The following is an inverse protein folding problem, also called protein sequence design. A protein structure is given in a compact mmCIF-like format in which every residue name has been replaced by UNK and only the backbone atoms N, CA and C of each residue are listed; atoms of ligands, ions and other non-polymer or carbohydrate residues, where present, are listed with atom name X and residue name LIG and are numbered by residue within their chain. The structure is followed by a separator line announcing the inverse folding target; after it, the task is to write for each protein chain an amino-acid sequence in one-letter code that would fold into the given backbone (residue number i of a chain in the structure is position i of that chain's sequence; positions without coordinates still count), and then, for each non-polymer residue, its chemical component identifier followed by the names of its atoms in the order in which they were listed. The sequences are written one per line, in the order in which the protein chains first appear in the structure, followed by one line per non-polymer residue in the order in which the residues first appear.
data_IF_864713528654
#
_entry.id   IF_864713528654
#
_cell.length_a   1.000
_cell.length_b   1.000
_cell.length_c   1.000
_cell.angle_alpha   90.00
_cell.angle_beta   90.00
_cell.angle_gamma   90.00
#
_symmetry.space_group_name_H-M   'P 1'
#
loop_
_entity.id
_entity.type
_entity.pdbx_description
1 polymer ?
#
# COMPACT_ATOMS: atom_id res chain seq x y z
N UNK A 1 21.29 20.49 -3.97
CA UNK A 1 20.04 21.05 -2.57
C UNK A 1 18.98 20.65 -3.09
N UNK A 2 18.31 20.48 -4.06
CA UNK A 2 17.23 19.62 -4.39
C UNK A 2 16.86 18.80 -3.91
N UNK A 3 18.06 17.75 -4.01
CA UNK A 3 17.88 16.20 -3.39
C UNK A 3 17.69 16.16 -2.31
N UNK A 4 18.55 16.87 -1.32
CA UNK A 4 17.75 16.85 0.34
C UNK A 4 16.77 17.87 0.82
N UNK A 5 16.34 18.74 0.16
CA UNK A 5 14.69 19.62 -0.03
C UNK A 5 13.67 18.69 -0.13
N UNK A 6 13.82 17.52 -1.29
CA UNK A 6 12.71 17.08 -1.71
C UNK A 6 12.49 15.51 -0.22
N UNK A 7 13.74 14.88 0.54
CA UNK A 7 13.12 13.67 1.43
C UNK A 7 12.28 14.49 2.17
N UNK A 8 11.77 15.32 2.97
CA UNK A 8 10.53 15.65 3.78
C UNK A 8 9.70 15.46 3.14
N UNK A 9 9.45 16.06 1.84
CA UNK A 9 8.20 16.46 0.54
C UNK A 9 7.69 14.97 0.35
N UNK A 10 8.70 14.31 0.18
CA UNK A 10 8.55 12.76 -0.29
C UNK A 10 8.09 11.76 1.00
N UNK A 11 8.55 11.88 1.84
CA UNK A 11 7.71 11.65 3.26
C UNK A 11 6.16 11.45 3.46
N UNK A 12 6.26 12.95 3.46
CA UNK A 12 4.76 13.74 2.92
C UNK A 12 3.80 12.97 2.20
N UNK A 13 4.54 12.41 1.28
CA UNK A 13 3.56 12.81 -0.11
C UNK A 13 3.43 11.27 -0.30
N UNK A 14 4.33 10.20 0.39
CA UNK A 14 4.38 8.85 0.93
C UNK A 14 3.37 8.50 2.30
N UNK A 15 3.28 9.59 2.68
CA UNK A 15 2.11 9.32 4.07
C UNK A 15 0.63 9.80 3.47
N UNK A 16 0.43 10.69 2.71
CA UNK A 16 -0.41 11.09 2.06
C UNK A 16 -1.05 9.98 0.96
N UNK A 17 -0.35 9.32 0.59
CA UNK A 17 -0.87 8.14 -0.50
C UNK A 17 -1.15 6.92 0.13
N UNK A 18 -0.13 6.87 0.88
CA UNK A 18 -0.94 5.68 1.67
C UNK A 18 -2.12 5.19 3.03
N UNK A 19 -2.32 6.41 3.48
CA UNK A 19 -3.47 6.90 4.05
C UNK A 19 -4.72 7.18 2.96
N UNK A 20 -4.51 7.87 2.04
CA UNK A 20 -5.59 7.73 0.60
C UNK A 20 -6.08 6.85 0.25
N UNK A 21 -4.92 5.57 -0.07
CA UNK A 21 -5.36 4.03 -0.58
C UNK A 21 -6.11 3.79 0.86
N UNK A 22 -5.56 3.70 2.14
CA UNK A 22 -6.34 3.43 3.03
C UNK A 22 -7.82 3.48 3.03
N UNK A 23 -8.16 4.78 2.62
CA UNK A 23 -9.35 5.78 2.92
C UNK A 23 -10.10 4.71 1.88
N UNK A 24 -9.76 4.95 0.65
CA UNK A 24 -10.54 3.71 -0.67
C UNK A 24 -10.28 3.30 -0.84
N UNK A 25 -9.44 1.78 -0.21
CA UNK A 25 -9.36 0.53 0.14
C UNK A 25 -10.83 0.33 1.17
N UNK A 26 -10.98 0.82 2.02
CA UNK A 26 -11.95 0.62 3.11
C UNK A 26 -13.38 0.40 2.45
N UNK A 27 -13.34 2.02 1.47
CA UNK A 27 -15.41 1.82 1.04
C UNK A 27 -15.12 0.76 0.29
N UNK A 28 -14.18 -0.17 -0.68
CA UNK A 28 -14.41 -1.52 -1.13
C UNK A 28 -14.64 -2.65 -0.26
N UNK A 29 -13.70 -2.64 0.49
CA UNK A 29 -14.00 -3.61 2.26
C UNK A 29 -15.04 -3.54 2.30
N UNK A 30 -15.55 -2.23 2.78
CA UNK A 30 -16.73 -2.10 3.71
C UNK A 30 -18.68 -2.56 3.02
N UNK A 31 -17.94 -2.27 1.31
CA UNK A 31 -19.09 -3.33 0.73
C UNK A 31 -19.12 -4.37 -0.09
N UNK A 32 -17.94 -5.10 0.87
CA UNK A 32 -18.25 -6.64 0.70
C UNK A 32 -18.67 -6.95 1.95
N UNK A 33 -18.20 -6.20 3.26
CA UNK A 33 -18.34 -7.04 4.50
C UNK A 33 -18.73 -5.38 5.35
N UNK A 34 -19.85 -5.26 5.69
CA UNK A 34 -20.15 -3.86 6.82
C UNK A 34 -19.82 -4.60 8.15
N UNK A 35 -20.27 -5.90 8.50
CA UNK A 35 -19.82 -6.14 10.13
C UNK A 35 -17.97 -6.43 10.02
N UNK A 36 -17.49 -6.35 8.95
CA UNK A 36 -15.99 -6.70 9.37
C UNK A 36 -16.10 -4.92 9.91
N UNK A 37 -16.29 -4.30 10.04
CA UNK A 37 -16.05 -2.47 10.40
C UNK A 37 -16.93 -2.33 11.85
N UNK A 38 -18.16 -2.44 11.59
CA UNK A 38 -19.19 -2.07 12.66
C UNK A 38 -19.03 -3.44 14.03
N UNK A 39 -18.22 -4.44 13.48
CA UNK A 39 -18.37 -5.54 14.66
C UNK A 39 -16.96 -5.76 15.25
N UNK A 40 -15.70 -5.36 14.35
CA UNK A 40 -14.92 -5.76 14.96
C UNK A 40 -14.13 -4.51 14.28
N UNK A 41 -13.19 -2.98 12.77
CA UNK A 41 -12.57 -2.17 13.15
C UNK A 41 -12.96 -1.25 13.57
N UNK A 42 -14.17 -1.21 14.27
CA UNK A 42 -14.76 0.61 14.84
C UNK A 42 -14.63 0.24 16.18
N UNK A 43 -14.47 -0.76 16.78
CA UNK A 43 -14.21 -0.68 18.26
C UNK A 43 -12.90 -0.70 18.36
N UNK A 44 -12.06 -1.54 17.30
CA UNK A 44 -10.45 -1.46 17.19
C UNK A 44 -9.88 -0.15 16.93
N UNK A 45 -10.51 0.85 16.92
CA UNK A 45 -9.89 1.66 16.21
C UNK A 45 -10.48 3.06 17.07
N UNK A 46 -12.11 2.74 18.12
CA UNK A 46 -12.32 3.35 18.76
C UNK A 46 -13.11 4.65 17.98
N UNK A 47 -14.27 4.00 16.87
CA UNK A 47 -14.97 5.17 15.90
C UNK A 47 -16.28 4.90 16.87
N UNK A 48 -16.85 6.34 16.81
CA UNK A 48 -17.75 6.70 17.85
C UNK A 48 -19.27 6.31 17.18
N UNK A 49 -20.38 5.30 17.54
CA UNK A 49 -21.50 4.65 16.79
C UNK A 49 -22.48 5.86 16.48
N UNK A 50 -22.15 7.56 16.43
CA UNK A 50 -23.04 8.03 15.67
C UNK A 50 -21.96 8.60 14.35
N UNK A 51 -20.83 8.19 14.33
CA UNK A 51 -20.57 8.58 12.96
C UNK A 51 -20.82 7.32 11.88
N UNK A 52 -21.35 8.28 10.74
CA UNK A 52 -21.83 7.49 9.98
C UNK A 52 -20.79 6.70 8.88
N UNK A 53 -20.81 5.05 8.90
CA UNK A 53 -20.20 4.05 8.78
C UNK A 53 -18.98 4.01 7.47
N UNK A 54 -19.35 4.77 6.39
CA UNK A 54 -18.74 4.87 5.03
C UNK A 54 -18.03 6.20 5.83
N UNK A 55 -18.26 7.09 6.22
CA UNK A 55 -16.71 7.47 7.53
C UNK A 55 -16.15 6.96 8.18
N UNK A 56 -16.52 6.38 8.93
CA UNK A 56 -15.82 5.70 10.34
C UNK A 56 -15.04 4.66 9.10
N UNK A 57 -15.59 3.76 8.31
CA UNK A 57 -13.91 2.77 7.85
C UNK A 57 -13.43 3.81 7.31
N UNK A 58 -13.47 4.74 6.19
CA UNK A 58 -12.15 5.78 5.65
C UNK A 58 -11.82 6.17 7.03
N UNK A 59 -11.91 6.75 8.17
CA UNK A 59 -11.13 6.67 8.53
C UNK A 59 -10.25 6.26 9.48
N UNK A 60 -11.01 5.14 9.42
CA UNK A 60 -10.17 3.45 10.25
C UNK A 60 -9.01 3.42 8.86
N UNK A 61 -9.24 3.61 7.51
CA UNK A 61 -8.29 3.27 6.24
C UNK A 61 -6.97 4.23 6.72
N UNK A 62 -8.03 5.12 6.81
CA UNK A 62 -6.38 6.58 6.96
C UNK A 62 -5.34 6.23 8.60
N UNK A 63 -5.97 5.90 9.69
CA UNK A 63 -5.26 5.43 10.67
C UNK A 63 -4.00 3.98 11.05
N UNK A 64 -5.21 3.64 10.03
CA UNK A 64 -4.38 2.25 9.58
C UNK A 64 -2.87 2.33 8.78
N UNK A 65 -2.99 3.14 7.87
CA UNK A 65 -2.16 3.19 6.36
C UNK A 65 -1.41 4.75 6.53
N UNK A 66 -2.09 5.33 7.32
CA UNK A 66 -0.88 6.86 6.62
C UNK A 66 0.49 6.31 7.32
N UNK A 67 0.98 5.86 8.36
CA UNK A 67 2.21 5.97 8.41
C UNK A 67 2.90 4.65 7.98
N UNK A 68 2.48 3.98 7.38
CA UNK A 68 2.94 2.90 5.90
C UNK A 68 4.05 3.59 5.45
N UNK A 69 3.29 5.04 4.91
CA UNK A 69 4.02 5.48 3.45
C UNK A 69 5.64 6.28 4.40
N UNK A 70 5.55 6.10 5.52
CA UNK A 70 6.90 6.48 6.07
C UNK A 70 8.26 5.11 6.45
N UNK A 71 7.45 4.37 6.42
CA UNK A 71 8.03 2.87 6.46
C UNK A 71 8.61 2.92 4.85
N UNK A 72 7.26 2.87 3.83
CA UNK A 72 8.15 2.58 3.04
C UNK A 72 9.23 3.71 2.27
N UNK A 73 8.65 4.86 2.97
CA UNK A 73 9.82 6.28 2.33
C UNK A 73 10.94 6.11 3.21
N UNK A 74 11.31 5.44 4.02
CA UNK A 74 12.64 4.89 4.69
C UNK A 74 13.23 3.74 3.68
N UNK A 75 13.23 3.00 3.23
CA UNK A 75 13.52 2.06 2.10
C UNK A 75 13.87 2.88 0.84
N UNK A 76 12.47 3.39 0.30
CA UNK A 76 13.10 3.58 -0.93
C UNK A 76 13.68 5.25 -1.50
N UNK A 77 13.54 6.48 -0.50
CA UNK A 77 14.05 7.72 -0.49
C UNK A 77 15.48 7.63 -0.26
N UNK A 78 16.16 6.40 0.35
CA UNK A 78 17.91 6.11 0.59
C UNK A 78 18.30 5.51 -0.81
N UNK A 79 17.61 4.52 -1.44
CA UNK A 79 17.57 4.03 -2.24
C UNK A 79 18.08 5.00 -3.35
N UNK A 80 16.94 6.06 -3.72
CA UNK A 80 16.64 7.08 -4.70
C UNK A 80 18.32 7.19 -4.53
N UNK A 81 18.77 7.91 -3.64
CA UNK A 81 20.30 8.63 -4.08
C UNK A 81 21.22 7.93 -4.52
N UNK A 82 21.12 6.73 -4.84
CA UNK A 82 22.19 6.41 -6.13
C UNK A 82 21.76 6.52 -6.86
N UNK A 83 21.21 7.16 -7.28
CA UNK A 83 20.36 7.74 -8.68
C UNK A 83 21.34 8.68 -8.93
N UNK A 84 22.45 9.04 -10.00
CA UNK A 84 22.91 10.72 -9.78
C UNK A 84 22.82 11.68 -10.15
N UNK A 85 21.89 11.91 -10.78
CA UNK A 85 21.01 13.31 -11.09
C UNK A 85 20.32 13.56 -10.42
N UNK A 86 19.71 14.97 -10.10
CA UNK A 86 19.05 14.97 -9.13
C UNK A 86 17.25 15.06 -10.02
N UNK A 87 17.00 15.25 -10.93
CA UNK A 87 16.02 14.72 -11.83
C UNK A 87 15.67 13.74 -11.51
N UNK A 88 16.78 12.46 -12.36
CA UNK A 88 16.73 11.50 -12.54
C UNK A 88 16.27 10.67 -10.55
N UNK A 89 16.59 11.30 -9.59
CA UNK A 89 16.67 11.10 -7.93
C UNK A 89 14.86 10.93 -8.05
N UNK A 90 14.50 12.49 -8.33
CA UNK A 90 13.13 12.56 -8.31
C UNK A 90 12.33 11.66 -8.76
N UNK A 91 12.39 11.42 -9.85
CA UNK A 91 11.63 10.48 -10.77
C UNK A 91 11.75 9.07 -10.78
N UNK A 92 12.74 8.65 -9.98
CA UNK A 92 13.01 7.68 -9.54
C UNK A 92 11.90 6.74 -8.01
N UNK A 93 12.37 7.93 -7.43
CA UNK A 93 11.62 7.83 -5.90
C UNK A 93 10.02 8.37 -6.61
N UNK A 94 9.27 9.08 -7.03
CA UNK A 94 7.86 9.07 -7.61
C UNK A 94 7.56 7.28 -8.25
N UNK A 95 8.38 6.79 -9.49
CA UNK A 95 7.85 6.14 -10.23
C UNK A 95 8.33 4.75 -9.13
N UNK A 96 9.22 4.79 -8.00
CA UNK A 96 8.94 3.48 -6.97
C UNK A 96 7.75 3.58 -6.49
N UNK A 97 7.26 4.65 -5.81
CA UNK A 97 5.96 4.75 -5.23
C UNK A 97 4.41 4.34 -6.00
N UNK A 98 4.60 4.88 -7.34
CA UNK A 98 3.79 4.34 -7.96
C UNK A 98 3.95 3.02 -8.51
N UNK A 99 4.51 2.28 -8.22
CA UNK A 99 5.03 0.77 -8.28
C UNK A 99 4.76 0.01 -7.27
N UNK A 100 4.50 0.68 -5.66
CA UNK A 100 4.32 -0.23 -4.31
C UNK A 100 2.88 0.09 -4.12
N UNK A 101 2.47 1.09 -4.63
CA UNK A 101 0.46 1.04 -5.22
C UNK A 101 0.01 0.36 -5.65
N UNK A 102 1.28 0.08 -6.93
CA UNK A 102 0.27 -0.41 -7.65
C UNK A 102 0.33 -1.72 -7.61
N UNK A 103 1.37 -2.60 -7.17
CA UNK A 103 1.58 -3.80 -6.34
C UNK A 103 0.55 -4.14 -5.17
N UNK A 104 0.40 -3.00 -4.32
CA UNK A 104 -0.51 -3.45 -3.21
C UNK A 104 -1.51 -3.29 -3.65
N UNK A 105 -2.08 -2.86 -4.92
CA UNK A 105 -3.64 -3.18 -5.16
C UNK A 105 -3.93 -3.93 -6.35
N UNK A 106 -2.90 -4.82 -6.87
CA UNK A 106 -2.94 -6.08 -7.91
C UNK A 106 -3.04 -7.23 -6.97
N UNK A 107 -2.05 -6.81 -5.79
CA UNK A 107 -1.92 -8.17 -4.78
C UNK A 107 -3.33 -8.35 -4.01
N UNK A 108 -3.58 -7.07 -3.63
CA UNK A 108 -4.90 -7.39 -2.99
C UNK A 108 -6.05 -7.29 -3.85
N UNK A 109 -5.95 -7.35 -4.60
CA UNK A 109 -7.30 -7.54 -5.80
C UNK A 109 -7.25 -9.25 -6.27
N UNK A 110 -5.43 -9.80 -6.18
CA UNK A 110 -5.91 -11.04 -6.42
C UNK A 110 -6.45 -12.07 -5.67
N UNK A 111 -5.67 -11.38 -3.88
CA UNK A 111 -6.21 -12.27 -2.76
C UNK A 111 -7.77 -12.42 -2.56
N UNK A 112 -8.25 -10.79 -2.95
CA UNK A 112 -9.60 -10.93 -2.94
C UNK A 112 -10.57 -11.86 -3.92
N UNK A 113 -10.17 -11.91 -5.29
CA UNK A 113 -10.40 -13.09 -6.66
C UNK A 113 -10.38 -14.17 -5.67
N UNK A 114 -9.19 -14.84 -5.53
CA UNK A 114 -9.17 -16.04 -4.81
C UNK A 114 -9.56 -16.28 -3.55
N UNK A 115 -9.95 -15.88 -2.91
CA UNK A 115 -11.14 -15.63 -1.63
C UNK A 115 -12.49 -15.42 -2.38
N UNK A 116 -12.89 -15.28 -3.25
CA UNK A 116 -14.02 -15.44 -4.25
C UNK A 116 -14.22 -16.83 -4.34
N UNK A 117 -12.79 -17.12 -4.98
CA UNK A 117 -13.19 -18.53 -5.50
C UNK A 117 -12.72 -19.82 -4.35
N UNK A 118 -11.91 -19.90 -3.33
CA UNK A 118 -11.46 -20.57 -2.88
C UNK A 118 -12.24 -20.55 -1.37
N UNK A 119 -12.50 -19.26 -1.10
CA UNK A 119 -13.23 -19.24 0.65
C UNK A 119 -14.47 -19.53 0.47
N UNK A 120 -14.66 -21.17 0.90
CA UNK A 120 -15.79 -22.01 1.37
C UNK A 120 -15.76 -22.26 2.98
N UNK A 121 -17.35 -22.59 3.28
CA UNK A 121 -17.66 -22.86 4.34
C UNK A 121 -16.78 -23.52 5.85
N UNK A 122 -16.00 -22.65 6.84
CA UNK A 122 -15.77 -23.44 7.36
C UNK A 122 -16.22 -23.46 8.57
N UNK A 123 -16.26 -24.98 9.47
CA UNK A 123 -17.04 -24.65 10.61
C UNK A 123 -16.93 -24.28 11.34
N UNK A 124 -15.80 -24.23 12.22
CA UNK A 124 -14.60 -23.62 13.04
C UNK A 124 -14.88 -22.47 13.04
N UNK A 125 -14.64 -22.00 11.94
CA UNK A 125 -13.97 -20.28 12.37
C UNK A 125 -15.40 -19.54 11.75
N UNK A 126 -15.86 -20.06 10.96
CA UNK A 126 -17.58 -19.85 10.61
C UNK A 126 -18.69 -19.84 12.58
N UNK A 127 -18.24 -20.77 13.11
CA UNK A 127 -18.68 -21.40 14.27
C UNK A 127 -18.28 -19.57 15.55
N UNK A 128 -16.61 -19.85 15.24
CA UNK A 128 -16.39 -18.31 15.76
C UNK A 128 -16.65 -16.85 15.71
N UNK A 129 -17.24 -16.89 14.70
CA UNK A 129 -17.58 -15.15 13.67
C UNK A 129 -18.77 -15.70 13.87
N UNK A 130 -20.02 -16.39 13.80
CA UNK A 130 -20.77 -16.57 14.45
C UNK A 130 -21.39 -16.18 16.22
N UNK A 131 -20.55 -16.62 17.01
CA UNK A 131 -20.45 -16.23 18.43
C UNK A 131 -20.06 -14.59 18.05
N UNK A 132 -19.46 -14.48 17.63
CA UNK A 132 -19.16 -12.60 17.55
C UNK A 132 -19.87 -11.99 16.72
N UNK A 133 -21.32 -12.48 16.91
CA UNK A 133 -22.67 -11.88 15.87
C UNK A 133 -22.46 -11.16 14.33
N UNK A 134 -21.58 -12.32 13.94
CA UNK A 134 -21.13 -12.67 12.42
C UNK A 134 -22.12 -13.15 12.00
N UNK A 135 -23.17 -12.50 10.81
CA UNK A 135 -23.97 -13.25 10.36
C UNK A 135 -23.54 -14.04 8.80
N UNK A 136 -22.69 -13.32 8.15
CA UNK A 136 -22.20 -13.81 7.05
C UNK A 136 -20.28 -13.66 7.13
N UNK A 137 -20.09 -15.17 7.77
CA UNK A 137 -18.54 -15.42 8.00
C UNK A 137 -17.54 -15.05 6.42
N UNK A 138 -17.98 -15.57 5.52
CA UNK A 138 -18.08 -15.92 4.03
C UNK A 138 -17.28 -14.17 3.68
N UNK A 139 -18.00 -13.19 3.91
CA UNK A 139 -17.77 -11.96 3.57
C UNK A 139 -17.10 -11.37 4.33
N UNK A 140 -16.69 -11.62 5.68
CA UNK A 140 -16.05 -11.35 6.43
C UNK A 140 -14.67 -11.86 6.15
N UNK A 141 -14.60 -13.05 6.11
CA UNK A 141 -13.22 -13.43 5.43
C UNK A 141 -12.64 -13.35 4.42
N UNK A 142 -13.56 -12.62 3.33
CA UNK A 142 -12.74 -12.26 2.04
C UNK A 142 -12.78 -11.06 2.07
N UNK A 143 -13.29 -10.37 3.26
CA UNK A 143 -12.71 -9.19 3.21
C UNK A 143 -11.35 -9.43 3.76
N UNK A 144 -11.46 -9.90 5.66
CA UNK A 144 -9.94 -10.05 5.83
C UNK A 144 -8.53 -10.39 4.64
N UNK A 145 -9.28 -11.42 3.81
CA UNK A 145 -8.23 -12.10 3.29
C UNK A 145 -7.37 -10.90 2.31
N UNK A 146 -8.34 -9.98 1.78
CA UNK A 146 -7.90 -8.71 0.63
C UNK A 146 -6.94 -7.85 1.39
N UNK A 147 -7.28 -7.79 2.98
CA UNK A 147 -6.48 -6.75 3.98
C UNK A 147 -4.80 -7.12 3.40
N UNK A 148 -5.45 -8.98 4.35
CA UNK A 148 -3.84 -9.10 4.56
C UNK A 148 -3.33 -9.51 2.95
N UNK A 149 -3.46 -9.41 2.40
CA UNK A 149 -3.41 -9.87 0.67
C UNK A 149 -2.64 -8.18 0.28
N UNK A 150 -3.38 -7.16 0.52
CA UNK A 150 -2.78 -5.88 0.50
C UNK A 150 -1.64 -5.15 1.26
N UNK A 151 -1.28 -5.84 2.25
CA UNK A 151 -0.47 -5.90 3.27
C UNK A 151 1.27 -6.71 2.56
N UNK A 152 0.46 -7.82 2.33
CA UNK A 152 1.93 -8.79 1.25
C UNK A 152 2.03 -7.91 0.51
N UNK A 153 1.21 -7.39 -0.75
CA UNK A 153 1.70 -6.52 -2.02
C UNK A 153 2.43 -5.60 -1.47
N UNK A 154 2.02 -4.63 -0.34
CA UNK A 154 3.08 -3.61 0.31
C UNK A 154 4.53 -3.63 0.19
N UNK A 155 4.74 -4.76 0.95
CA UNK A 155 6.07 -5.89 1.35
C UNK A 155 6.61 -5.74 -0.24
N UNK A 156 5.80 -6.75 -0.67
CA UNK A 156 6.32 -7.05 -2.10
C UNK A 156 7.09 -5.83 -3.31
N UNK A 157 6.00 -4.74 -3.13
CA UNK A 157 6.08 -3.26 -3.52
C UNK A 157 6.93 -2.56 -3.49
N UNK A 158 7.62 -2.67 -2.08
CA UNK A 158 9.02 -2.25 -1.50
C UNK A 158 10.05 -2.76 -2.56
N UNK A 159 10.11 -4.04 -2.13
CA UNK A 159 11.34 -5.07 -3.71
C UNK A 159 10.70 -4.13 -4.63
N UNK A 160 9.89 -4.22 -5.45
CA UNK A 160 9.60 -3.59 -6.46
C UNK A 160 10.17 -2.35 -6.95
N UNK A 161 9.83 -1.56 -6.13
CA UNK A 161 10.75 -0.12 -6.02
C UNK A 161 11.92 -0.12 -5.71
N UNK A 162 12.58 -0.44 -4.97
CA UNK A 162 13.81 -0.71 -5.12
C UNK A 162 14.35 -1.33 -6.50
N UNK A 163 14.24 -2.02 -7.26
CA UNK A 163 14.67 -3.06 -8.05
C UNK A 163 14.06 -2.10 -9.36
N UNK A 164 13.15 -0.65 -9.61
CA UNK A 164 13.20 -0.11 -10.29
C UNK A 164 13.75 1.40 -10.55
N UNK A 165 14.38 1.26 -9.02
CA UNK A 165 15.10 2.61 -9.00
C UNK A 165 16.66 1.99 -9.36
N UNK A 166 16.68 0.40 -8.84
CA UNK A 166 18.02 0.08 -9.03
C UNK A 166 18.64 -0.01 -11.01
N UNK A 167 17.23 -0.32 -11.82
CA UNK A 167 17.09 -0.10 -12.93
C UNK A 167 17.44 1.59 -13.65
N UNK A 168 16.83 2.38 -12.84
CA UNK A 168 17.13 3.94 -13.34
C UNK A 168 18.87 4.03 -12.94
N UNK A 169 19.37 3.25 -12.11
CA UNK A 169 20.85 3.58 -11.52
C UNK A 169 21.51 3.34 -12.84
N UNK A 170 21.16 2.01 -13.12
CA UNK A 170 22.49 1.15 -14.07
C UNK A 170 22.16 1.84 -15.68
N UNK A 171 20.86 2.45 -16.33
CA UNK A 171 20.39 2.78 -16.84
C UNK A 171 21.43 4.46 -17.43
N UNK A 172 21.60 5.19 -15.90
CA UNK A 172 21.97 6.50 -16.06
C UNK A 172 23.54 6.60 -16.02
N UNK A 173 24.05 5.29 -15.35
CA UNK A 173 25.58 4.74 -15.44
C UNK A 173 26.06 4.64 -16.90
N UNK A 174 25.12 3.73 -17.81
CA UNK A 174 25.20 3.13 -19.02
C UNK A 174 25.64 4.96 -19.99
N UNK A 175 24.64 5.28 -19.61
CA UNK A 175 24.44 6.81 -20.27
C UNK A 175 25.67 7.63 -20.45
N UNK A 176 26.15 7.88 -19.36
CA UNK A 176 27.08 8.99 -18.50
C UNK A 176 28.37 8.28 -19.28
N UNK A 177 28.71 7.04 -19.55
CA UNK A 177 29.99 6.17 -19.95
C UNK A 177 29.81 6.41 -20.94
N UNK A 178 28.84 6.35 -21.69
CA UNK A 178 28.72 7.08 -23.30
C UNK A 178 29.18 8.18 -23.80
N UNK A 179 28.21 8.60 -22.81
CA UNK A 179 28.78 10.55 -23.38
C UNK A 179 30.22 10.90 -23.00
N UNK A 180 31.03 9.94 -22.03
CA UNK A 180 32.10 10.29 -21.74
C UNK A 180 33.45 9.95 -23.19
N UNK A 181 32.66 8.66 -23.66
CA UNK A 181 33.74 8.71 -25.16
C UNK A 181 33.67 9.11 -25.89
N UNK A 182 31.90 9.13 -26.50
CA UNK A 182 32.39 10.61 -27.39
C UNK A 182 33.03 11.96 -27.22
N UNK A 183 33.51 12.60 -26.14
CA UNK A 183 33.95 13.63 -26.37
C UNK A 183 35.52 13.30 -25.90
N UNK A 184 35.99 12.14 -25.89
CA UNK A 184 37.57 11.54 -26.32
C UNK A 184 37.63 11.49 -27.94
N UNK A 185 37.18 11.36 -28.66
CA UNK A 185 37.56 11.08 -30.63
C UNK A 185 37.56 12.82 -30.97
#
# INVERSE_FOLDING_TARGET
MIRSLSVPAFLLLACLLSGAYGMLHNQVSYSISGEYFTKFKFDQFGISPETPERLGAAIVGWHASWWMGAFIGLFLIPAGMLVRSDIGYVFAVLRSFVVVLSTTMLVGALGLLLAFVFAGSNPDVDSMLREAMITDPIAFRRTASLHNASYIGGLLGIFAGWASILRSFLRENERLNFESREGEE
#
